data_IF_694190761362
#
_entry.id   IF_694190761362
#
_cell.length_a   1.000
_cell.length_b   1.000
_cell.length_c   1.000
_cell.angle_alpha   90.00
_cell.angle_beta   90.00
_cell.angle_gamma   90.00
#
_symmetry.space_group_name_H-M   'P 1'
#
loop_
_entity.id
_entity.type
_entity.pdbx_description
1 polymer ?
#
# COMPACT_ATOMS: atom_id res chain seq x y z
N UNK A 1 -2.55 2.28 2.92
CA UNK A 1 -3.54 3.68 3.15
C UNK A 1 -4.10 4.33 1.61
N UNK A 2 -3.29 4.06 0.72
CA UNK A 2 -3.86 4.58 -0.72
C UNK A 2 -4.64 3.95 -1.04
N UNK A 3 -4.84 2.51 -1.24
CA UNK A 3 -6.05 2.03 -1.72
C UNK A 3 -7.31 1.64 -1.12
N UNK A 4 -7.12 1.83 0.35
CA UNK A 4 -8.64 2.22 1.23
C UNK A 4 -9.06 3.89 1.54
N UNK A 5 -7.88 4.49 0.50
CA UNK A 5 -8.30 5.97 0.52
C UNK A 5 -10.12 5.90 0.21
N UNK A 6 -10.91 6.91 0.92
CA UNK A 6 -11.99 7.87 0.62
C UNK A 6 -13.26 6.84 0.04
N UNK A 7 -14.30 6.63 0.68
CA UNK A 7 -15.39 5.60 -0.41
C UNK A 7 -15.73 6.86 -2.00
N UNK A 8 -15.56 7.66 -1.79
CA UNK A 8 -16.17 8.97 -3.19
C UNK A 8 -15.16 9.36 -3.76
N UNK A 9 -13.94 9.98 -3.46
CA UNK A 9 -12.89 10.46 -4.14
C UNK A 9 -11.20 10.27 -4.22
N UNK A 10 -11.15 8.88 -3.69
CA UNK A 10 -10.33 7.68 -3.34
C UNK A 10 -10.39 7.11 -4.20
N UNK A 11 -9.42 6.15 -4.03
CA UNK A 11 -8.96 4.10 -4.55
C UNK A 11 -10.33 3.48 -4.32
N UNK A 12 -10.31 3.34 -2.58
CA UNK A 12 -11.76 3.01 -2.16
C UNK A 12 -11.42 1.33 -2.49
N UNK A 13 -10.46 0.62 -3.15
CA UNK A 13 -10.50 -0.95 -3.43
C UNK A 13 -10.69 -1.36 -2.05
N UNK A 14 -9.41 -1.51 -0.74
CA UNK A 14 -9.75 -1.78 0.26
C UNK A 14 -10.67 -1.30 1.40
N UNK A 15 -11.39 -1.93 1.95
CA UNK A 15 -12.23 -1.63 3.08
C UNK A 15 -11.36 -1.77 4.13
N UNK A 16 -11.25 -0.91 5.01
CA UNK A 16 -10.12 -0.78 6.28
C UNK A 16 -11.61 -1.05 7.58
N UNK A 17 -10.57 -2.02 8.09
CA UNK A 17 -11.70 -2.24 9.72
C UNK A 17 -11.07 -0.44 10.30
N UNK A 18 -12.67 -0.19 11.05
CA UNK A 18 -12.86 1.45 11.66
C UNK A 18 -12.57 0.44 12.80
N UNK A 19 -11.37 1.09 13.90
CA UNK A 19 -11.01 0.74 14.74
C UNK A 19 -11.38 1.94 16.33
N UNK A 20 -11.74 2.97 15.44
CA UNK A 20 -11.54 3.99 16.20
C UNK A 20 -12.36 5.23 15.24
N UNK A 21 -13.28 5.78 16.05
CA UNK A 21 -13.65 7.43 15.37
C UNK A 21 -12.69 8.20 14.85
N UNK A 22 -12.76 8.63 13.49
CA UNK A 22 -11.28 9.58 12.59
C UNK A 22 -11.68 10.65 13.12
N UNK A 23 -12.88 11.72 13.37
CA UNK A 23 -13.08 12.71 14.02
C UNK A 23 -14.32 12.89 14.46
N UNK A 24 -14.81 13.71 15.68
CA UNK A 24 -15.92 14.02 16.19
C UNK A 24 -16.57 15.54 15.65
N UNK A 25 -15.85 15.67 14.51
CA UNK A 25 -16.67 16.71 13.73
C UNK A 25 -17.46 16.05 12.20
N UNK A 26 -17.06 15.20 12.10
CA UNK A 26 -17.03 14.71 10.80
C UNK A 26 -17.71 13.23 10.79
N UNK A 27 -19.25 12.89 10.84
CA UNK A 27 -19.24 11.73 10.79
C UNK A 27 -18.91 10.84 9.62
N UNK A 28 -18.83 9.49 10.13
CA UNK A 28 -18.11 8.29 9.32
C UNK A 28 -16.91 8.48 8.66
N UNK A 29 -15.87 9.28 9.02
CA UNK A 29 -15.12 9.51 8.91
C UNK A 29 -14.09 8.43 9.94
N UNK A 30 -12.95 7.32 9.11
CA UNK A 30 -12.08 6.34 9.37
C UNK A 30 -11.25 6.97 8.84
N UNK A 31 -10.31 7.03 9.79
CA UNK A 31 -8.80 7.48 9.53
C UNK A 31 -7.89 5.64 9.19
N UNK A 32 -6.90 5.70 9.02
CA UNK A 32 -6.19 4.07 9.04
C UNK A 32 -4.67 4.53 9.73
N UNK A 33 -5.41 4.76 11.03
CA UNK A 33 -4.54 5.01 12.28
C UNK A 33 -3.41 3.46 12.54
N UNK A 34 -3.73 2.49 12.20
CA UNK A 34 -2.44 1.49 12.28
C UNK A 34 -2.18 1.77 11.24
N UNK A 35 -1.93 2.18 10.11
CA UNK A 35 -1.19 2.25 9.13
C UNK A 35 -0.16 3.52 9.44
N UNK A 36 -0.67 4.39 9.60
CA UNK A 36 -0.10 5.48 10.32
C UNK A 36 0.64 5.55 11.29
N UNK A 37 0.65 4.41 12.32
CA UNK A 37 1.42 4.24 13.68
C UNK A 37 2.60 3.25 12.97
N UNK A 38 2.13 2.82 12.00
CA UNK A 38 3.41 1.75 11.45
C UNK A 38 4.95 2.63 10.74
N UNK A 39 3.81 3.43 9.84
CA UNK A 39 4.73 4.52 8.95
C UNK A 39 5.62 5.46 9.76
N UNK A 40 5.31 5.77 10.90
CA UNK A 40 5.57 6.44 12.15
C UNK A 40 6.87 5.57 12.73
N UNK A 41 6.52 4.38 12.98
CA UNK A 41 7.63 3.59 13.31
C UNK A 41 8.56 3.59 12.58
N UNK A 42 8.66 3.14 11.08
CA UNK A 42 9.61 3.17 10.71
C UNK A 42 10.18 4.23 10.16
N UNK A 43 9.59 5.56 10.82
CA UNK A 43 10.51 6.80 10.32
C UNK A 43 11.45 7.22 11.18
N UNK A 44 11.18 6.31 12.97
CA UNK A 44 11.70 5.84 13.75
C UNK A 44 13.19 5.20 13.56
N UNK A 45 12.87 4.27 13.21
CA UNK A 45 13.73 3.14 13.09
C UNK A 45 14.90 3.84 12.30
N UNK A 46 14.53 4.23 11.10
CA UNK A 46 15.14 4.91 10.03
C UNK A 46 16.15 5.90 10.69
N UNK A 47 15.58 6.61 12.03
CA UNK A 47 16.90 7.79 12.36
C UNK A 47 17.44 6.93 13.54
N UNK A 48 17.01 5.99 13.82
CA UNK A 48 18.12 4.76 14.89
C UNK A 48 18.81 4.33 13.57
N UNK A 49 18.70 4.16 12.56
CA UNK A 49 19.85 3.74 11.87
C UNK A 49 21.07 4.27 11.47
N UNK A 50 20.90 5.97 11.39
CA UNK A 50 21.35 7.26 11.02
C UNK A 50 22.26 7.13 12.02
N UNK A 51 21.88 6.65 13.31
CA UNK A 51 22.31 7.24 14.55
C UNK A 51 23.53 6.16 14.67
N UNK A 52 23.52 4.69 14.49
CA UNK A 52 24.24 3.64 14.16
C UNK A 52 25.27 3.83 13.23
N UNK A 53 24.74 4.32 12.29
CA UNK A 53 25.69 4.47 11.09
C UNK A 53 26.69 5.86 11.27
N UNK A 54 26.09 7.10 12.03
CA UNK A 54 27.44 7.92 12.49
C UNK A 54 28.00 7.72 13.79
N UNK A 55 27.66 6.71 14.58
CA UNK A 55 28.22 6.52 16.12
C UNK A 55 29.62 5.58 15.41
N UNK A 56 29.33 4.35 14.38
CA UNK A 56 30.14 3.19 13.92
C UNK A 56 30.83 4.21 13.14
N UNK A 57 30.48 5.67 12.12
CA UNK A 57 32.02 6.15 11.69
C UNK A 57 32.57 7.39 12.29
N UNK A 58 32.05 7.52 13.77
CA UNK A 58 32.79 8.11 14.87
C UNK A 58 33.93 7.24 15.28
N UNK A 59 33.84 6.11 15.54
CA UNK A 59 34.70 5.05 16.54
C UNK A 59 36.11 5.53 16.42
N UNK A 60 36.40 5.28 17.04
CA UNK A 60 38.03 5.20 17.52
C UNK A 60 38.84 4.00 16.94
N UNK A 61 39.63 3.84 16.13
CA UNK A 61 40.61 2.80 15.89
C UNK A 61 40.55 1.81 17.32
N UNK A 62 40.33 0.85 17.05
CA UNK A 62 40.33 -0.39 17.70
C UNK A 62 39.75 0.08 19.39
N UNK A 63 39.07 0.95 19.30
CA UNK A 63 37.29 1.50 20.48
C UNK A 63 36.26 2.29 19.70
N UNK A 64 35.58 1.78 19.86
CA UNK A 64 34.26 2.34 19.64
C UNK A 64 33.46 2.50 20.48
N UNK A 65 33.77 3.79 21.60
CA UNK A 65 33.17 4.50 22.86
C UNK A 65 31.40 4.36 22.14
N UNK A 66 31.03 4.51 21.37
CA UNK A 66 29.48 4.71 20.52
C UNK A 66 28.67 3.30 20.96
N UNK A 67 28.95 2.57 21.58
CA UNK A 67 28.32 1.44 21.91
C UNK A 67 27.17 1.63 22.71
N UNK A 68 27.03 1.90 23.64
CA UNK A 68 26.17 2.04 24.25
C UNK A 68 25.03 3.10 23.22
N UNK A 69 25.04 3.34 22.59
CA UNK A 69 23.97 4.52 21.73
C UNK A 69 23.62 3.83 20.61
N UNK A 70 24.31 2.58 20.29
CA UNK A 70 24.46 1.78 18.78
C UNK A 70 23.16 0.68 19.71
N UNK A 71 23.52 0.05 20.64
CA UNK A 71 22.76 -0.87 21.51
C UNK A 71 21.11 -0.54 21.49
N UNK A 72 21.65 0.84 22.41
CA UNK A 72 20.26 1.21 22.28
C UNK A 72 19.36 1.73 21.27
N UNK A 73 19.81 2.09 20.23
CA UNK A 73 18.98 2.27 19.07
C UNK A 73 18.74 1.24 18.57
N UNK A 74 19.47 -0.13 18.34
CA UNK A 74 19.36 -1.65 17.91
C UNK A 74 18.23 -1.77 18.58
N UNK A 75 18.24 -1.89 19.86
CA UNK A 75 17.02 -2.84 20.70
C UNK A 75 15.93 -1.77 20.38
N UNK A 76 15.76 -0.61 20.31
CA UNK A 76 14.36 -0.15 20.32
C UNK A 76 14.09 -0.04 18.66
N UNK A 77 14.27 -0.13 17.92
CA UNK A 77 14.56 -0.53 16.68
C UNK A 77 13.14 -1.84 16.80
N UNK A 78 14.33 -3.03 16.91
CA UNK A 78 13.85 -3.95 17.59
C UNK A 78 12.44 -4.26 17.92
N UNK A 79 12.34 -3.85 18.99
CA UNK A 79 10.95 -3.89 19.99
C UNK A 79 9.93 -2.88 19.36
N UNK A 80 10.35 -1.75 18.98
CA UNK A 80 9.11 -0.90 18.23
C UNK A 80 8.26 -1.65 16.75
N UNK A 81 9.56 -2.61 15.94
CA UNK A 81 8.91 -3.10 15.17
C UNK A 81 7.83 -4.44 15.50
N UNK A 82 8.51 -4.73 16.32
CA UNK A 82 7.70 -6.53 16.91
C UNK A 82 6.44 -5.87 16.99
N UNK A 83 6.52 -4.60 18.17
CA UNK A 83 4.86 -4.25 18.36
C UNK A 83 4.32 -3.88 17.36
N UNK A 84 4.88 -2.96 16.79
CA UNK A 84 3.99 -2.70 15.70
C UNK A 84 3.38 -3.12 14.50
N UNK A 85 4.34 -4.25 14.00
CA UNK A 85 4.43 -5.51 13.41
C UNK A 85 2.85 -6.23 14.11
N UNK A 86 2.89 -6.53 15.50
CA UNK A 86 1.83 -7.45 15.50
C UNK A 86 0.21 -6.75 15.73
N UNK A 87 0.61 -5.25 16.43
CA UNK A 87 -0.84 -4.83 16.33
C UNK A 87 -1.41 -4.70 14.82
N UNK A 88 -0.62 -4.36 14.48
CA UNK A 88 -0.60 -3.96 12.61
C UNK A 88 -1.24 -5.40 11.89
N UNK A 89 -0.96 -6.31 12.29
CA UNK A 89 -1.34 -7.52 11.78
C UNK A 89 -2.95 -7.85 12.73
N UNK A 90 -3.17 -7.77 13.77
CA UNK A 90 -4.32 -8.40 14.56
C UNK A 90 -5.39 -6.92 14.56
N UNK A 91 -4.83 -5.13 14.20
CA UNK A 91 -5.81 -4.51 14.06
C UNK A 91 -6.13 -4.12 13.04
N UNK A 92 -5.71 -4.53 11.66
CA UNK A 92 -5.88 -3.83 10.30
C UNK A 92 -5.63 -4.90 9.59
N UNK A 93 -4.72 -5.75 9.30
CA UNK A 93 -4.51 -6.66 8.36
C UNK A 93 -5.50 -7.48 7.95
N UNK A 94 -5.84 -8.49 9.59
CA UNK A 94 -6.90 -9.44 9.64
C UNK A 94 -8.33 -8.97 9.20
N UNK A 95 -8.37 -7.30 9.07
CA UNK A 95 -10.15 -6.71 9.21
C UNK A 95 -9.91 -6.02 7.61
N UNK A 96 -9.26 -6.34 6.80
CA UNK A 96 -8.91 -5.78 5.69
C UNK A 96 -9.80 -6.63 4.49
N UNK A 97 -10.69 -5.80 3.86
CA UNK A 97 -11.48 -6.70 2.86
C UNK A 97 -11.06 -5.67 1.30
N UNK A 98 -11.70 -6.67 0.21
CA UNK A 98 -11.19 -5.96 -0.92
C UNK A 98 -13.16 -5.71 -1.09
N UNK A 99 -12.97 -4.32 -1.97
CA UNK A 99 -14.08 -3.73 -2.52
C UNK A 99 -13.94 -4.46 -4.23
N UNK A 100 -14.66 -5.88 -3.98
CA UNK A 100 -14.37 -6.44 -5.70
C UNK A 100 -15.27 -5.68 -6.65
N UNK A 101 -16.14 -4.77 -6.30
CA UNK A 101 -16.85 -3.62 -7.35
C UNK A 101 -16.09 -2.94 -7.59
N UNK A 102 -15.45 -2.10 -6.90
CA UNK A 102 -14.32 -0.54 -7.11
C UNK A 102 -13.56 -1.31 -7.70
N UNK A 103 -12.81 -2.54 -7.25
CA UNK A 103 -11.89 -2.35 -8.07
C UNK A 103 -12.24 -3.11 -9.77
N UNK A 104 -13.00 -4.04 -9.78
CA UNK A 104 -13.58 -4.26 -11.06
C UNK A 104 -13.89 -2.83 -11.73
N UNK A 105 -14.36 -1.96 -11.43
CA UNK A 105 -14.55 -0.52 -12.15
C UNK A 105 -13.09 -0.20 -12.68
N UNK A 106 -12.03 -0.10 -11.74
CA UNK A 106 -11.45 0.80 -11.79
C UNK A 106 -10.17 -0.07 -12.78
N UNK A 107 -10.43 -1.49 -12.68
CA UNK A 107 -9.71 -2.43 -13.71
C UNK A 107 -10.01 -1.69 -14.67
N UNK A 108 -11.58 -2.06 -15.64
CA UNK A 108 -12.01 -1.69 -16.20
C UNK A 108 -11.77 -0.15 -17.03
N UNK A 109 -11.32 0.48 -16.47
CA UNK A 109 -10.82 2.20 -16.94
C UNK A 109 -9.30 2.08 -17.17
N UNK A 110 -8.97 0.72 -16.70
CA UNK A 110 -7.36 0.71 -16.94
C UNK A 110 -6.85 0.25 -18.31
N UNK A 111 -5.90 0.68 -18.67
CA UNK A 111 -4.97 0.16 -20.27
C UNK A 111 -4.75 -1.28 -19.79
N UNK A 112 -4.20 -1.95 -18.53
CA UNK A 112 -3.99 -3.13 -18.43
C UNK A 112 -4.14 -4.47 -19.15
N UNK A 113 -5.75 -4.27 -19.48
CA UNK A 113 -6.61 -5.62 -20.00
C UNK A 113 -6.29 -5.38 -21.63
N UNK A 114 -5.19 -4.05 -22.17
CA UNK A 114 -5.23 -4.35 -23.42
C UNK A 114 -4.20 -5.10 -23.65
N UNK A 115 -2.86 -5.53 -22.75
CA UNK A 115 -2.15 -6.32 -23.21
C UNK A 115 -2.46 -7.57 -23.72
N UNK A 116 -3.78 -8.11 -23.51
CA UNK A 116 -4.41 -9.29 -23.41
C UNK A 116 -4.38 -9.68 -24.78
N UNK A 117 -4.61 -8.13 -25.87
CA UNK A 117 -5.66 -8.22 -26.80
C UNK A 117 -4.23 -8.17 -28.06
N UNK A 118 -2.62 -8.13 -27.37
CA UNK A 118 -1.74 -8.22 -28.03
C UNK A 118 -1.34 -9.14 -28.86
N UNK A 119 -1.16 -10.44 -28.75
CA UNK A 119 -1.70 -11.35 -29.46
C UNK A 119 -2.33 -11.80 -30.71
N UNK A 120 -3.50 -11.13 -30.64
CA UNK A 120 -4.86 -11.14 -31.52
C UNK A 120 -4.93 -10.40 -32.58
N UNK A 121 -4.50 -8.69 -32.48
CA UNK A 121 -4.73 -7.88 -32.88
C UNK A 121 -3.06 -6.67 -33.56
N UNK A 122 -2.53 -7.53 -32.80
CA UNK A 122 -0.64 -6.69 -32.51
C UNK A 122 -0.60 -5.42 -31.58
N UNK A 123 0.40 -5.13 -31.69
CA UNK A 123 0.72 -4.31 -30.72
C UNK A 123 0.65 -2.63 -31.10
N UNK A 124 0.44 -2.48 -32.60
CA UNK A 124 0.57 -1.23 -33.13
C UNK A 124 -1.19 -0.89 -33.45
N UNK A 125 -1.98 -1.50 -33.36
CA UNK A 125 -3.35 -1.56 -33.30
C UNK A 125 -3.95 -1.38 -31.74
N UNK A 126 -3.46 -0.86 -30.56
CA UNK A 126 -3.89 -1.14 -29.67
C UNK A 126 -4.06 0.15 -28.86
N UNK A 127 -5.41 0.07 -28.60
CA UNK A 127 -6.05 1.31 -28.14
C UNK A 127 -4.62 2.43 -27.24
N UNK A 128 -4.59 3.30 -27.54
CA UNK A 128 -3.63 4.30 -26.32
C UNK A 128 -4.01 5.14 -25.71
N UNK A 129 -5.34 5.10 -25.84
CA UNK A 129 -6.15 5.94 -24.52
C UNK A 129 -7.65 5.37 -24.11
N UNK A 130 -7.63 5.12 -22.00
CA UNK A 130 -9.42 4.08 -22.34
C UNK A 130 -10.48 5.36 -22.63
N UNK A 131 -10.41 5.49 -24.06
CA UNK A 131 -11.65 6.00 -24.70
C UNK A 131 -12.97 5.20 -24.29
N UNK A 132 -14.06 5.50 -24.90
CA UNK A 132 -15.26 5.18 -25.01
C UNK A 132 -15.48 4.18 -25.88
N UNK A 133 -14.43 4.24 -26.88
CA UNK A 133 -14.70 3.20 -28.18
C UNK A 133 -13.68 1.88 -27.22
N UNK A 134 -12.42 2.14 -26.53
CA UNK A 134 -11.63 0.96 -25.95
C UNK A 134 -12.92 0.11 -24.90
N UNK A 135 -13.50 0.58 -24.37
CA UNK A 135 -14.20 -0.08 -23.30
C UNK A 135 -15.31 -0.86 -24.05
N UNK A 136 -15.89 -0.40 -25.57
CA UNK A 136 -16.59 -1.68 -26.06
C UNK A 136 -15.89 -2.68 -26.31
N UNK A 137 -15.16 -1.96 -26.97
CA UNK A 137 -13.74 -3.30 -27.35
C UNK A 137 -13.61 -4.44 -26.32
N UNK A 138 -13.43 -4.33 -25.09
CA UNK A 138 -12.88 -4.82 -24.12
C UNK A 138 -14.01 -5.86 -23.84
N UNK A 139 -15.38 -5.08 -23.90
CA UNK A 139 -16.38 -5.78 -23.83
C UNK A 139 -17.10 -6.68 -24.56
N UNK A 140 -16.72 -6.65 -25.36
CA UNK A 140 -16.68 -7.57 -26.71
C UNK A 140 -15.96 -8.62 -26.21
N UNK A 141 -14.44 -8.44 -26.09
CA UNK A 141 -13.66 -9.59 -26.16
C UNK A 141 -13.52 -10.39 -25.32
N UNK A 142 -14.08 -9.60 -23.78
CA UNK A 142 -14.02 -10.26 -22.19
C UNK A 142 -15.69 -11.09 -23.02
N UNK A 143 -16.57 -10.63 -23.44
CA UNK A 143 -17.76 -11.61 -23.62
C UNK A 143 -17.44 -13.02 -24.80
N UNK A 144 -15.95 -12.75 -25.33
CA UNK A 144 -15.94 -13.69 -26.25
C UNK A 144 -14.94 -14.79 -25.50
N UNK A 145 -13.82 -14.09 -24.39
CA UNK A 145 -13.08 -15.34 -23.72
C UNK A 145 -14.46 -16.02 -22.52
N UNK A 146 -15.22 -15.27 -22.37
CA UNK A 146 -15.99 -16.17 -21.22
C UNK A 146 -16.81 -17.32 -21.65
N UNK A 147 -16.55 -17.34 -23.19
CA UNK A 147 -18.05 -18.00 -23.89
C UNK A 147 -16.94 -19.66 -23.97
N UNK A 148 -15.74 -19.35 -23.79
CA UNK A 148 -14.78 -20.75 -24.62
C UNK A 148 -14.60 -20.26 -26.10
N UNK A 149 -13.74 -20.13 -26.64
CA UNK A 149 -13.08 -20.26 -28.05
C UNK A 149 -12.77 -22.19 -27.90
#
# INVERSE_FOLDING_TARGET
MLLGSGPRAGFAELQLPANEPGSSIMPGKVNPTQAEALAMVCCRVIGNHTTVTLANALGTLELNAYKPVIVYSLLQSVTLLADAASSFAEHMVEGVQADRERIAELLERSLMPVTALNPHIGYDKLPRSPSSRSSAIFRCVRRRLRRGM
#
